data_IF_946318284492
#
_entry.id   IF_946318284492
#
_cell.length_a   1.000
_cell.length_b   1.000
_cell.length_c   1.000
_cell.angle_alpha   90.00
_cell.angle_beta   90.00
_cell.angle_gamma   90.00
#
_symmetry.space_group_name_H-M   'P 1'
#
loop_
_entity.id
_entity.type
_entity.pdbx_description
1 polymer ?
#
# COMPACT_ATOMS: atom_id res chain seq x y z
N UNK A 1 24.42 38.37 15.19
CA UNK A 1 24.73 36.70 15.05
C UNK A 1 23.63 36.20 16.19
N UNK A 2 22.68 35.64 15.52
CA UNK A 2 21.38 35.17 15.98
C UNK A 2 21.51 33.57 16.36
N UNK A 3 21.61 32.80 16.90
CA UNK A 3 22.16 31.44 16.55
C UNK A 3 20.73 30.72 16.72
N UNK A 4 20.38 30.42 15.81
CA UNK A 4 19.10 29.09 15.77
C UNK A 4 19.73 27.81 16.41
N UNK A 5 19.30 27.69 17.47
CA UNK A 5 19.27 26.23 18.46
C UNK A 5 18.74 25.16 17.65
N UNK A 6 19.16 24.29 16.99
CA UNK A 6 18.92 23.40 16.63
C UNK A 6 18.95 22.60 17.34
N UNK A 7 17.83 21.77 18.02
CA UNK A 7 18.13 20.88 19.40
C UNK A 7 18.95 19.35 18.57
N UNK A 8 19.65 18.95 18.19
CA UNK A 8 20.23 17.66 17.86
C UNK A 8 20.71 17.17 19.46
N UNK A 9 19.57 16.13 19.44
CA UNK A 9 19.41 16.25 21.20
C UNK A 9 20.34 14.84 21.07
N UNK A 10 20.53 13.86 20.22
CA UNK A 10 21.49 12.71 20.17
C UNK A 10 20.44 11.55 20.87
N UNK A 11 19.45 11.96 21.46
CA UNK A 11 18.13 11.00 21.61
C UNK A 11 17.44 10.76 20.30
N UNK A 12 17.40 9.34 19.91
CA UNK A 12 16.34 9.52 18.42
C UNK A 12 15.23 10.20 18.21
N UNK A 13 14.89 11.11 17.41
CA UNK A 13 13.30 11.95 17.15
C UNK A 13 12.65 10.87 17.22
N UNK A 14 11.92 10.94 18.44
CA UNK A 14 10.28 10.03 18.37
C UNK A 14 9.67 10.16 17.08
N UNK A 15 9.14 9.24 16.17
CA UNK A 15 8.32 9.40 15.45
C UNK A 15 7.35 10.62 15.48
N UNK A 16 6.74 10.68 16.95
CA UNK A 16 5.66 11.30 17.67
C UNK A 16 5.69 13.03 17.58
N UNK A 17 6.95 13.46 17.74
CA UNK A 17 7.24 15.24 17.68
C UNK A 17 7.59 15.33 16.22
N UNK A 18 7.20 14.47 15.00
CA UNK A 18 7.88 15.19 13.52
C UNK A 18 6.51 15.09 12.71
N UNK A 19 6.18 16.15 11.84
CA UNK A 19 5.51 16.44 10.75
C UNK A 19 6.03 16.62 9.97
N UNK A 20 5.66 15.67 8.52
CA UNK A 20 6.09 15.96 7.38
C UNK A 20 5.40 16.31 6.69
N UNK A 21 5.66 17.16 5.22
CA UNK A 21 5.12 17.53 4.23
C UNK A 21 5.74 16.79 2.77
N UNK A 22 4.95 15.86 2.30
CA UNK A 22 5.74 15.32 1.25
C UNK A 22 5.53 15.95 -0.09
N UNK A 23 5.76 17.15 -0.86
CA UNK A 23 6.05 17.45 -2.37
C UNK A 23 5.89 16.61 -3.03
N UNK A 24 5.18 16.06 -3.94
CA UNK A 24 5.35 15.63 -5.50
C UNK A 24 5.82 16.70 -6.33
N UNK A 25 7.13 15.94 -7.21
CA UNK A 25 7.92 17.26 -8.15
C UNK A 25 7.70 16.71 -9.23
N UNK A 26 7.49 17.51 -10.84
CA UNK A 26 7.11 16.99 -12.08
C UNK A 26 6.53 17.19 -12.98
N UNK A 27 7.22 16.62 -14.01
CA UNK A 27 5.77 17.01 -15.06
C UNK A 27 4.48 15.93 -15.18
N UNK A 28 3.03 16.20 -15.75
CA UNK A 28 2.38 15.51 -16.15
C UNK A 28 2.53 14.14 -16.37
N UNK A 29 2.16 12.29 -16.12
CA UNK A 29 1.70 11.66 -16.69
C UNK A 29 3.68 10.97 -16.22
N UNK A 30 4.68 11.46 -14.89
CA UNK A 30 5.36 11.28 -14.23
C UNK A 30 4.90 10.46 -13.16
N UNK A 31 4.23 9.36 -12.96
CA UNK A 31 3.82 8.43 -11.73
C UNK A 31 3.33 8.69 -10.54
N UNK A 32 3.53 10.44 -10.39
CA UNK A 32 3.26 11.15 -9.10
C UNK A 32 1.64 10.79 -8.76
N UNK A 33 0.92 10.75 -8.71
CA UNK A 33 -0.17 9.99 -8.22
C UNK A 33 0.07 8.71 -7.88
N UNK A 34 0.51 7.96 -8.79
CA UNK A 34 0.45 6.24 -8.28
C UNK A 34 1.88 6.51 -7.30
N UNK A 35 2.94 7.36 -7.15
CA UNK A 35 3.65 7.22 -6.16
C UNK A 35 2.98 7.66 -4.42
N UNK A 36 2.71 8.94 -4.51
CA UNK A 36 1.57 9.72 -3.56
C UNK A 36 0.83 8.29 -3.03
N UNK A 37 -0.24 7.76 -3.72
CA UNK A 37 -1.06 6.92 -3.93
C UNK A 37 -0.57 5.51 -3.23
N UNK A 38 0.78 5.23 -3.39
CA UNK A 38 1.83 3.60 -2.79
C UNK A 38 2.18 4.66 -1.59
N UNK A 39 2.87 5.67 -1.59
CA UNK A 39 3.28 6.26 -0.22
C UNK A 39 2.51 6.13 1.07
N UNK A 40 1.31 6.45 0.38
CA UNK A 40 0.15 6.61 1.60
C UNK A 40 -0.37 5.52 1.84
N UNK A 41 -0.59 4.30 0.92
CA UNK A 41 -0.54 2.66 1.84
C UNK A 41 0.12 2.19 2.52
N UNK A 42 1.54 2.44 2.22
CA UNK A 42 2.48 1.77 2.85
C UNK A 42 2.39 2.67 4.49
N UNK A 43 2.96 3.68 4.56
CA UNK A 43 2.40 4.34 5.92
C UNK A 43 1.69 3.94 6.58
N UNK A 44 0.23 3.92 6.01
CA UNK A 44 -1.27 3.78 6.78
C UNK A 44 -0.87 2.63 7.58
N UNK A 45 -0.30 1.43 6.19
CA UNK A 45 -0.14 -0.19 6.80
C UNK A 45 1.05 -0.24 7.88
N UNK A 46 1.39 0.95 8.16
CA UNK A 46 2.78 0.28 9.12
C UNK A 46 2.12 2.03 10.62
N UNK A 47 0.99 1.87 10.45
CA UNK A 47 -0.24 2.86 11.81
C UNK A 47 1.04 4.26 11.76
N UNK A 48 1.06 4.58 10.39
CA UNK A 48 1.52 5.98 10.60
C UNK A 48 0.55 6.91 9.65
N UNK A 49 -0.44 8.26 10.44
CA UNK A 49 -1.18 8.59 9.63
C UNK A 49 -0.81 10.09 8.87
N UNK A 50 -1.08 9.25 7.69
CA UNK A 50 -0.88 9.43 6.50
C UNK A 50 -2.13 10.14 5.17
N UNK A 51 -1.86 11.58 4.90
CA UNK A 51 -3.14 12.10 3.90
C UNK A 51 -2.46 12.86 2.74
N UNK A 52 -2.94 12.60 1.38
CA UNK A 52 -2.72 12.72 0.33
C UNK A 52 -3.95 13.86 0.00
N UNK A 53 -2.96 15.17 -0.42
CA UNK A 53 -3.91 16.48 -0.53
C UNK A 53 -3.40 16.34 -2.35
N UNK A 54 -4.56 16.35 -3.20
CA UNK A 54 -4.13 15.94 -4.63
C UNK A 54 -5.41 17.62 -4.98
N UNK A 55 -3.94 18.25 -5.67
CA UNK A 55 -4.31 19.31 -5.82
C UNK A 55 -5.87 19.71 -7.24
N UNK A 56 -5.38 18.46 -8.20
CA UNK A 56 -6.10 18.54 -9.09
C UNK A 56 -7.67 17.95 -8.45
N UNK A 57 -8.15 17.61 -7.43
CA UNK A 57 -9.15 17.70 -6.76
C UNK A 57 -10.01 19.04 -6.61
N UNK A 58 -8.91 20.11 -5.79
CA UNK A 58 -9.49 20.98 -5.17
C UNK A 58 -10.00 21.74 -6.92
N UNK A 59 -8.77 21.78 -7.68
CA UNK A 59 -8.80 22.40 -8.83
C UNK A 59 -9.75 22.30 -9.94
N UNK A 60 -10.58 20.99 -9.72
CA UNK A 60 -11.67 20.14 -10.60
C UNK A 60 -12.79 20.62 -9.88
N UNK A 61 -13.07 21.19 -8.63
CA UNK A 61 -14.25 21.56 -8.08
C UNK A 61 -14.53 22.88 -8.43
N UNK A 62 -13.57 23.84 -9.11
CA UNK A 62 -13.70 25.09 -9.64
C UNK A 62 -14.11 25.02 -10.51
N UNK A 63 -12.84 23.96 -11.68
CA UNK A 63 -13.06 24.13 -12.91
C UNK A 63 -13.22 22.25 -13.08
N UNK A 64 -14.46 22.09 -13.62
CA UNK A 64 -14.33 20.84 -14.10
C UNK A 64 -14.15 20.46 -15.35
N UNK A 65 -13.53 19.74 -15.96
CA UNK A 65 -12.89 19.33 -17.08
C UNK A 65 -12.15 20.27 -17.98
N UNK A 66 -11.16 20.99 -17.69
CA UNK A 66 -10.22 22.21 -18.24
C UNK A 66 -9.35 21.35 -19.44
N UNK A 67 -9.50 22.28 -20.78
CA UNK A 67 -8.83 21.72 -21.65
C UNK A 67 -7.15 22.18 -21.26
N UNK A 68 -6.23 21.65 -22.65
CA UNK A 68 -5.04 22.35 -22.31
C UNK A 68 -4.73 23.62 -21.87
N UNK A 69 -5.38 24.51 -22.71
CA UNK A 69 -5.27 25.86 -22.82
C UNK A 69 -5.43 26.74 -21.61
N UNK A 70 -5.97 25.88 -21.17
CA UNK A 70 -6.30 26.09 -19.06
C UNK A 70 -4.82 26.26 -18.61
N UNK A 71 -3.96 25.45 -18.84
CA UNK A 71 -2.60 24.43 -18.36
C UNK A 71 -1.56 25.99 -19.30
N UNK A 72 -1.92 26.64 -20.31
CA UNK A 72 -1.48 27.62 -20.98
C UNK A 72 -0.24 28.58 -19.59
N UNK A 73 0.90 29.07 -19.72
CA UNK A 73 1.87 29.74 -18.77
C UNK A 73 1.35 31.36 -19.25
N UNK A 74 0.72 31.61 -20.67
CA UNK A 74 0.12 32.97 -20.84
C UNK A 74 -1.14 33.27 -20.21
N UNK A 75 -1.83 32.28 -19.96
CA UNK A 75 -3.46 31.81 -19.22
C UNK A 75 -3.22 32.28 -17.89
N UNK A 76 -3.70 33.85 -17.72
CA UNK A 76 -3.32 34.50 -16.52
C UNK A 76 -4.21 34.07 -15.46
N UNK A 77 -5.42 33.68 -16.20
CA UNK A 77 -6.79 33.33 -15.39
C UNK A 77 -6.75 31.66 -14.97
N UNK A 78 -6.32 31.21 -15.67
CA UNK A 78 -5.99 29.41 -15.73
C UNK A 78 -4.65 29.32 -14.27
N UNK A 79 -3.67 29.92 -14.61
CA UNK A 79 -2.87 30.63 -13.49
C UNK A 79 -3.41 31.00 -12.04
N UNK A 80 -4.07 32.08 -12.17
CA UNK A 80 -4.73 32.61 -10.70
C UNK A 80 -5.49 30.90 -10.60
N UNK A 81 -6.08 30.62 -11.16
CA UNK A 81 -7.26 29.17 -10.86
C UNK A 81 -6.36 28.19 -9.98
N UNK A 82 -5.36 27.93 -11.09
CA UNK A 82 -4.46 27.23 -10.32
C UNK A 82 -3.38 27.40 -9.06
N UNK A 83 -3.09 28.81 -8.76
CA UNK A 83 -2.72 28.85 -7.47
C UNK A 83 -4.01 29.26 -6.38
N UNK A 84 -4.86 29.21 -6.29
CA UNK A 84 -6.29 29.29 -5.50
C UNK A 84 -6.22 27.92 -5.09
N UNK A 85 -6.33 27.16 -5.82
CA UNK A 85 -6.23 25.72 -5.77
C UNK A 85 -5.03 24.49 -4.82
N UNK A 86 -3.93 25.52 -5.22
CA UNK A 86 -2.85 25.13 -4.63
C UNK A 86 -2.93 25.73 -3.16
N UNK A 87 -3.16 26.97 -2.87
CA UNK A 87 -3.74 27.60 -1.64
C UNK A 87 -4.70 26.93 -0.79
N UNK A 88 -5.52 26.74 -1.46
CA UNK A 88 -6.52 26.04 -0.42
C UNK A 88 -6.00 24.45 -0.12
N UNK A 89 -5.35 23.82 -0.68
CA UNK A 89 -4.91 22.10 -0.38
C UNK A 89 -3.73 22.46 0.44
N UNK A 90 -2.74 23.72 0.55
CA UNK A 90 -1.85 23.87 1.42
C UNK A 90 -2.47 24.08 2.87
N UNK A 91 -3.76 25.23 3.07
CA UNK A 91 -4.64 25.18 4.07
C UNK A 91 -5.18 24.54 4.91
N UNK A 92 -5.70 23.47 3.74
CA UNK A 92 -6.18 22.14 4.34
C UNK A 92 -5.33 21.30 4.93
N UNK A 93 -4.19 21.02 4.43
CA UNK A 93 -3.30 19.98 4.55
C UNK A 93 -2.42 20.79 6.02
N UNK A 94 -2.07 22.12 6.38
CA UNK A 94 -1.45 22.78 7.16
C UNK A 94 -3.29 22.32 8.62
N UNK A 95 -4.36 22.71 8.51
CA UNK A 95 -5.31 22.48 9.52
C UNK A 95 -5.34 21.27 9.65
N UNK A 96 -5.03 20.16 8.53
CA UNK A 96 -5.33 18.58 9.19
C UNK A 96 -4.21 18.78 10.27
N UNK A 97 -3.02 18.87 9.68
CA UNK A 97 -1.65 18.77 10.55
C UNK A 97 -2.41 19.27 12.36
N UNK A 98 -2.56 20.35 12.31
CA UNK A 98 -2.88 21.10 14.13
C UNK A 98 -4.15 20.51 14.43
N UNK A 99 -5.42 20.25 13.58
CA UNK A 99 -6.25 19.95 14.53
C UNK A 99 -6.73 18.65 13.88
N UNK A 100 -6.22 17.50 13.52
CA UNK A 100 -5.96 16.18 13.63
C UNK A 100 -5.34 15.44 13.86
N UNK A 101 -4.10 16.03 14.01
CA UNK A 101 -2.72 15.50 14.76
C UNK A 101 -2.40 14.48 13.40
N UNK A 102 -2.23 14.56 12.18
CA UNK A 102 -1.46 14.08 11.26
C UNK A 102 0.03 13.84 11.53
N UNK A 103 0.22 13.23 10.52
CA UNK A 103 1.66 12.70 10.73
C UNK A 103 2.57 12.92 9.38
N UNK A 104 2.22 12.39 8.28
CA UNK A 104 2.24 12.60 6.73
C UNK A 104 1.74 13.52 5.48
N UNK A 105 1.58 14.63 5.45
CA UNK A 105 0.93 14.99 4.15
C UNK A 105 1.60 14.31 3.33
N UNK A 106 0.48 14.36 1.98
CA UNK A 106 1.40 14.55 0.49
C UNK A 106 0.53 15.03 -0.21
N UNK A 107 2.06 15.89 -0.79
CA UNK A 107 0.97 17.55 -1.78
C UNK A 107 0.79 16.47 -3.06
N UNK A 108 -0.01 15.79 -3.62
CA UNK A 108 0.09 15.79 -4.96
C UNK A 108 0.03 16.49 -5.86
N UNK A 109 0.81 17.39 -6.58
CA UNK A 109 0.96 18.27 -7.96
C UNK A 109 1.87 18.46 -8.65
N UNK A 110 2.23 19.20 -9.44
CA UNK A 110 3.20 19.22 -10.37
C UNK A 110 4.59 20.02 -9.93
N UNK A 111 4.05 21.05 -8.93
CA UNK A 111 5.07 21.91 -8.30
C UNK A 111 6.12 21.97 -9.22
N UNK A 112 6.36 22.80 -10.49
CA UNK A 112 7.32 22.45 -11.64
C UNK A 112 8.26 23.79 -11.19
N UNK A 113 8.13 24.50 -10.63
CA UNK A 113 8.65 25.98 -10.59
C UNK A 113 9.49 25.80 -9.64
N UNK A 114 10.47 26.77 -9.11
CA UNK A 114 11.46 27.14 -8.03
C UNK A 114 10.51 28.20 -7.09
N UNK A 115 9.90 28.94 -7.48
CA UNK A 115 8.71 29.74 -6.72
C UNK A 115 8.07 28.71 -6.11
N UNK A 116 7.13 28.24 -6.83
CA UNK A 116 6.17 27.57 -6.08
C UNK A 116 6.46 26.43 -5.22
N UNK A 117 7.85 25.79 -5.24
CA UNK A 117 8.61 24.92 -4.27
C UNK A 117 9.00 25.89 -2.81
N UNK A 118 9.58 26.52 -3.31
CA UNK A 118 9.56 27.89 -2.20
C UNK A 118 8.89 28.15 -1.28
N UNK A 119 7.82 28.80 -2.04
CA UNK A 119 6.12 28.88 -1.24
C UNK A 119 5.73 28.06 -0.32
N UNK A 120 5.86 26.73 -0.79
CA UNK A 120 5.67 25.59 0.01
C UNK A 120 6.05 25.38 0.80
N UNK A 121 7.79 25.43 0.65
CA UNK A 121 8.38 25.59 1.91
C UNK A 121 8.21 26.56 2.81
N UNK A 122 7.97 27.56 2.65
CA UNK A 122 7.91 28.88 3.63
C UNK A 122 6.99 28.62 4.43
N UNK A 123 5.67 28.03 3.56
CA UNK A 123 4.03 27.62 4.55
C UNK A 123 4.12 27.07 5.50
N UNK A 124 5.30 25.79 5.22
CA UNK A 124 5.07 24.42 6.28
C UNK A 124 6.33 25.09 7.45
N UNK A 125 6.98 25.95 6.79
CA UNK A 125 7.95 26.04 7.97
C UNK A 125 7.68 27.60 8.93
N UNK A 126 6.70 28.02 8.66
CA UNK A 126 6.31 28.93 9.42
C UNK A 126 4.78 28.25 10.29
N UNK A 127 5.17 27.27 9.83
CA UNK A 127 3.68 26.48 10.95
C UNK A 127 4.65 25.37 11.81
N UNK A 128 6.25 25.36 11.49
CA UNK A 128 6.89 23.84 12.35
C UNK A 128 7.02 22.63 11.00
N UNK A 129 6.62 22.74 10.42
CA UNK A 129 6.29 21.11 9.30
C UNK A 129 7.56 21.05 8.48
N UNK A 130 7.92 20.36 8.41
CA UNK A 130 9.15 19.28 7.59
C UNK A 130 8.61 19.08 6.28
N UNK A 131 9.56 19.89 5.18
CA UNK A 131 9.24 19.49 4.08
C UNK A 131 10.12 18.28 3.31
N UNK A 132 9.98 17.23 2.91
CA UNK A 132 10.32 16.50 1.86
C UNK A 132 9.60 16.42 0.42
N UNK A 133 10.65 16.98 -0.50
CA UNK A 133 10.38 16.95 -1.83
C UNK A 133 10.81 15.76 -2.57
N UNK A 134 9.82 14.86 -3.77
CA UNK A 134 9.96 14.37 -4.37
C UNK A 134 10.14 13.93 -5.87
N UNK A 135 11.04 14.58 -6.56
CA UNK A 135 10.88 14.62 -8.16
C UNK A 135 11.00 12.80 -8.29
N UNK A 136 9.74 13.30 -9.50
CA UNK A 136 9.53 12.17 -10.14
C UNK A 136 9.85 12.36 -11.91
N UNK A 137 11.01 12.19 -12.37
CA UNK A 137 11.36 12.42 -13.89
C UNK A 137 11.71 11.42 -14.22
N UNK A 138 10.92 11.30 -15.48
CA UNK A 138 11.06 10.30 -16.30
C UNK A 138 11.22 10.70 -18.07
N UNK A 139 12.35 9.97 -18.80
CA UNK A 139 12.22 10.59 -20.14
C UNK A 139 11.63 9.39 -21.17
N UNK A 140 11.49 7.90 -20.25
CA UNK A 140 11.36 6.67 -21.26
C UNK A 140 9.54 7.05 -21.70
N UNK A 141 9.58 7.51 -23.23
CA UNK A 141 8.60 7.34 -24.20
C UNK A 141 7.71 6.18 -23.54
N UNK A 142 7.85 4.99 -23.91
CA UNK A 142 7.24 4.14 -23.85
C UNK A 142 6.34 3.67 -22.22
N UNK A 143 6.85 4.02 -21.22
CA UNK A 143 6.31 4.69 -19.95
C UNK A 143 5.21 5.72 -19.94
N UNK A 144 5.88 6.55 -20.33
CA UNK A 144 5.11 8.15 -20.67
C UNK A 144 3.57 7.83 -21.58
N UNK A 145 3.67 7.24 -22.45
CA UNK A 145 2.66 6.72 -22.83
C UNK A 145 1.90 5.86 -22.44
N UNK A 146 2.43 4.66 -21.79
CA UNK A 146 1.51 3.74 -20.86
C UNK A 146 0.60 4.65 -19.87
N UNK A 147 1.21 5.60 -19.16
CA UNK A 147 0.61 6.26 -17.96
C UNK A 147 -0.40 7.27 -18.60
N UNK A 148 -0.08 7.90 -19.92
CA UNK A 148 -1.21 8.53 -20.60
C UNK A 148 -2.46 7.39 -20.78
N UNK A 149 -2.15 6.55 -21.74
CA UNK A 149 -3.27 5.45 -21.98
C UNK A 149 -4.10 4.92 -20.55
N UNK A 150 -3.15 4.62 -19.26
CA UNK A 150 -4.19 4.44 -17.92
C UNK A 150 -4.73 5.59 -17.59
N UNK A 151 -4.05 6.97 -17.70
CA UNK A 151 -4.94 8.36 -17.81
C UNK A 151 -6.41 8.57 -18.27
N UNK A 152 -6.08 8.12 -19.81
CA UNK A 152 -7.73 8.11 -20.56
C UNK A 152 -8.48 7.53 -19.72
N UNK A 153 -8.32 6.42 -19.28
CA UNK A 153 -9.44 5.30 -19.13
C UNK A 153 -10.03 6.15 -17.79
N UNK A 154 -9.44 6.09 -16.59
CA UNK A 154 -9.26 6.41 -15.43
C UNK A 154 -9.81 8.22 -14.72
N UNK A 155 -8.96 8.78 -15.36
CA UNK A 155 -9.47 10.47 -14.82
C UNK A 155 -10.70 10.63 -15.14
N UNK A 156 -10.76 11.40 -13.76
CA UNK A 156 -12.36 12.05 -14.12
C UNK A 156 -12.30 13.44 -15.11
N UNK A 157 -10.74 13.74 -15.44
CA UNK A 157 -10.29 14.87 -16.26
C UNK A 157 -11.24 15.01 -17.56
N UNK A 158 -11.00 13.66 -17.84
CA UNK A 158 -11.19 12.92 -19.37
C UNK A 158 -12.62 11.96 -19.34
N UNK A 159 -13.64 11.87 -18.45
CA UNK A 159 -14.46 11.24 -18.20
C UNK A 159 -15.43 11.51 -19.33
N UNK A 160 -15.74 10.27 -20.09
CA UNK A 160 -16.76 10.71 -21.59
C UNK A 160 -16.10 10.57 -22.96
N UNK A 161 -15.15 11.57 -22.40
CA UNK A 161 -14.17 11.79 -23.65
C UNK A 161 -14.36 10.75 -24.83
N UNK A 162 -13.26 11.92 -26.38
CA UNK A 162 -12.80 10.33 -27.30
C UNK A 162 -11.64 10.04 -26.89
N UNK A 163 -11.28 9.19 -26.65
CA UNK A 163 -9.59 8.67 -26.18
C UNK A 163 -8.68 9.04 -26.91
N UNK A 164 -8.40 9.60 -28.53
CA UNK A 164 -7.67 9.84 -28.99
C UNK A 164 -7.43 11.13 -29.16
N UNK A 165 -8.90 12.27 -28.55
CA UNK A 165 -8.80 13.75 -28.34
C UNK A 165 -8.30 13.79 -26.44
N UNK A 166 -8.40 12.94 -25.83
CA UNK A 166 -8.09 13.11 -24.76
C UNK A 166 -6.47 12.66 -24.50
N UNK A 167 -5.90 11.84 -25.24
CA UNK A 167 -4.59 11.73 -25.69
C UNK A 167 -3.71 12.60 -25.92
N UNK A 168 -4.47 13.81 -27.26
CA UNK A 168 -4.11 14.95 -27.77
C UNK A 168 -4.01 16.14 -27.05
N UNK A 169 -5.02 16.47 -26.33
CA UNK A 169 -5.19 17.33 -25.61
C UNK A 169 -4.46 17.36 -23.65
N UNK A 170 -4.20 15.90 -23.68
CA UNK A 170 -3.37 15.72 -22.44
C UNK A 170 -1.52 16.06 -22.89
N UNK A 171 -1.41 15.48 -24.00
CA UNK A 171 0.10 16.20 -24.50
C UNK A 171 0.19 17.56 -24.75
N UNK A 172 -0.85 18.25 -25.06
CA UNK A 172 -0.58 19.63 -24.91
C UNK A 172 -0.48 19.85 -23.64
N UNK A 173 -1.17 19.47 -23.26
CA UNK A 173 -1.07 19.92 -21.47
C UNK A 173 -0.20 19.67 -21.03
N UNK A 174 1.02 18.41 -21.23
CA UNK A 174 2.61 18.18 -20.94
C UNK A 174 3.99 19.35 -21.69
N UNK A 175 3.33 19.22 -22.84
CA UNK A 175 3.95 20.65 -22.66
C UNK A 175 4.11 21.79 -22.77
N UNK A 176 2.50 22.48 -22.36
CA UNK A 176 2.81 23.70 -21.34
C UNK A 176 3.37 23.80 -20.35
N UNK A 177 3.85 22.47 -19.31
CA UNK A 177 4.26 22.53 -18.63
C UNK A 177 6.13 22.56 -18.89
N UNK A 178 6.06 21.81 -19.70
CA UNK A 178 7.16 21.55 -20.26
C UNK A 178 8.38 23.04 -20.22
N UNK A 179 7.36 23.83 -20.85
CA UNK A 179 7.64 25.23 -21.13
C UNK A 179 8.54 26.09 -20.00
N UNK A 180 7.95 26.07 -18.97
CA UNK A 180 8.13 26.18 -17.08
C UNK A 180 8.87 25.52 -16.29
N UNK A 181 9.31 24.37 -16.63
CA UNK A 181 9.20 23.71 -15.79
C UNK A 181 11.23 23.15 -15.25
N UNK A 182 11.17 23.61 -14.09
CA UNK A 182 12.37 23.62 -13.39
C UNK A 182 12.34 22.74 -12.54
N UNK A 183 13.70 21.56 -13.02
CA UNK A 183 13.86 20.52 -12.34
C UNK A 183 14.49 20.77 -10.83
N UNK A 184 14.70 20.27 -9.41
CA UNK A 184 15.30 20.66 -8.73
C UNK A 184 16.98 20.38 -8.77
N UNK A 185 17.52 21.38 -8.69
CA UNK A 185 19.44 21.80 -8.67
C UNK A 185 19.66 21.85 -7.77
N UNK A 186 21.49 22.45 -7.99
CA UNK A 186 22.23 23.07 -6.90
C UNK A 186 22.18 24.44 -6.24
N UNK A 187 20.81 25.21 -7.06
CA UNK A 187 20.38 26.07 -6.54
C UNK A 187 19.57 26.07 -5.40
N UNK A 188 18.56 25.15 -5.34
CA UNK A 188 17.88 24.32 -4.47
C UNK A 188 18.66 23.12 -3.45
N UNK A 189 19.98 23.68 -3.50
CA UNK A 189 20.72 22.68 -2.49
C UNK A 189 20.63 22.20 -0.67
N UNK A 190 20.03 23.47 -0.66
CA UNK A 190 18.94 23.69 0.63
C UNK A 190 18.15 22.80 1.07
N UNK A 191 16.95 22.58 0.27
CA UNK A 191 16.29 21.47 0.33
C UNK A 191 16.63 20.04 0.57
N UNK A 192 15.42 19.50 1.27
CA UNK A 192 15.58 18.21 1.52
C UNK A 192 14.69 17.35 0.50
N UNK A 193 15.51 16.60 -0.07
CA UNK A 193 14.64 15.84 -1.76
C UNK A 193 15.29 15.01 -1.54
N UNK A 194 14.26 13.93 -2.67
CA UNK A 194 14.56 13.25 -3.37
C UNK A 194 14.60 13.40 -4.83
N UNK A 195 15.14 12.51 -5.60
CA UNK A 195 15.07 13.00 -6.94
C UNK A 195 15.12 11.22 -7.49
N UNK A 196 13.73 11.01 -8.43
CA UNK A 196 13.92 9.44 -8.80
C UNK A 196 13.63 9.83 -10.15
N UNK A 197 15.08 9.30 -11.31
CA UNK A 197 15.33 9.25 -12.45
C UNK A 197 14.87 7.72 -12.82
N UNK A 198 14.02 7.79 -14.33
CA UNK A 198 13.83 7.03 -14.80
C UNK A 198 13.32 5.81 -13.96
N UNK A 199 12.28 5.84 -13.55
CA UNK A 199 12.09 4.63 -12.64
C UNK A 199 12.64 3.91 -11.72
N UNK A 200 13.76 4.94 -11.07
CA UNK A 200 14.63 4.32 -10.05
C UNK A 200 15.86 4.18 -10.63
N UNK A 201 16.24 3.83 -11.92
CA UNK A 201 17.87 4.26 -12.30
C UNK A 201 18.61 4.68 -12.30
N UNK A 202 18.78 6.06 -11.53
CA UNK A 202 19.01 7.06 -10.74
C UNK A 202 18.20 7.10 -9.64
N UNK A 203 18.70 7.84 -8.35
CA UNK A 203 18.49 8.20 -7.33
C UNK A 203 19.34 9.32 -6.74
N UNK A 204 18.73 10.84 -6.50
CA UNK A 204 19.60 11.66 -5.57
C UNK A 204 18.99 11.97 -4.74
N UNK A 205 19.76 11.70 -3.60
CA UNK A 205 19.41 12.07 -1.95
C UNK A 205 19.77 13.13 -1.67
N UNK A 206 19.09 14.14 -1.21
CA UNK A 206 19.69 15.18 -0.47
C UNK A 206 18.99 16.31 1.01
N UNK A 207 20.15 16.25 2.13
CA UNK A 207 19.95 16.88 2.97
C UNK A 207 18.57 15.99 4.32
N UNK A 208 18.40 14.78 4.02
CA UNK A 208 17.50 13.51 5.25
C UNK A 208 18.09 13.81 5.87
N UNK A 209 16.83 14.41 7.12
CA UNK A 209 17.20 15.32 8.44
C UNK A 209 17.00 13.82 9.65
N UNK A 210 15.61 13.30 9.30
CA UNK A 210 14.96 12.55 10.25
C UNK A 210 14.79 10.66 9.78
N UNK A 211 14.68 9.93 10.76
CA UNK A 211 14.08 8.89 10.73
C UNK A 211 12.47 8.64 9.59
N UNK A 212 11.71 9.27 9.42
CA UNK A 212 10.64 9.34 9.39
C UNK A 212 11.06 9.61 7.61
N UNK A 213 11.59 10.58 7.33
CA UNK A 213 11.94 11.06 6.49
C UNK A 213 12.71 10.06 5.68
N UNK A 214 13.73 10.01 6.32
CA UNK A 214 14.67 8.45 5.49
C UNK A 214 13.69 6.99 5.11
N UNK A 215 12.84 6.84 6.32
CA UNK A 215 11.68 6.14 5.50
C UNK A 215 11.01 5.72 4.41
N UNK A 216 10.76 7.39 3.98
CA UNK A 216 9.57 7.60 3.24
C UNK A 216 10.53 7.29 2.15
N UNK A 217 11.79 7.76 1.75
CA UNK A 217 12.96 7.84 0.71
C UNK A 217 13.67 6.28 0.66
N UNK A 218 13.35 5.69 1.87
CA UNK A 218 14.15 4.00 1.23
C UNK A 218 12.47 3.33 0.59
N UNK A 219 11.47 3.49 1.28
CA UNK A 219 10.27 3.03 0.30
C UNK A 219 10.22 4.10 -0.97
N UNK A 220 10.55 4.67 -1.01
CA UNK A 220 9.97 5.32 -2.85
C UNK A 220 11.30 4.89 -3.61
N UNK A 221 12.50 4.83 -2.82
CA UNK A 221 13.64 3.82 -4.00
C UNK A 221 13.38 2.59 -4.68
N UNK A 222 12.04 1.78 -3.92
CA UNK A 222 12.02 0.41 -3.74
C UNK A 222 11.33 0.51 -4.53
N UNK A 223 10.22 1.62 -5.06
CA UNK A 223 9.00 1.40 -5.73
C UNK A 223 9.01 1.09 -7.21
N UNK A 224 8.69 0.33 -8.27
CA UNK A 224 8.55 -0.22 -9.07
C UNK A 224 6.64 0.57 -9.84
N UNK A 225 6.65 0.77 -11.12
CA UNK A 225 5.65 1.73 -11.66
C UNK A 225 5.31 0.61 -13.13
N UNK A 226 6.03 -0.78 -13.26
CA UNK A 226 5.46 -1.43 -14.10
C UNK A 226 3.79 -2.41 -13.38
N UNK A 227 3.40 -2.50 -14.26
CA UNK A 227 2.15 -3.15 -13.88
C UNK A 227 2.28 -5.11 -13.67
N UNK A 228 1.96 -5.01 -12.73
CA UNK A 228 2.16 -6.86 -12.35
C UNK A 228 1.37 -7.45 -11.50
N UNK A 229 1.62 -8.92 -11.40
CA UNK A 229 0.35 -9.62 -10.29
C UNK A 229 0.68 -10.21 -9.05
N UNK A 230 0.03 -10.14 -8.34
CA UNK A 230 1.00 -10.94 -6.81
C UNK A 230 -0.26 -11.94 -7.01
N UNK A 231 -0.09 -12.96 -6.39
CA UNK A 231 -0.83 -14.25 -6.12
C UNK A 231 -0.71 -14.81 -4.74
N UNK A 232 -1.59 -15.00 -4.01
CA UNK A 232 -1.74 -15.25 -2.33
C UNK A 232 -2.85 -16.20 -2.39
N UNK A 233 -2.02 -17.34 -1.81
CA UNK A 233 -2.28 -18.88 -1.55
C UNK A 233 -2.21 -18.99 0.08
N UNK A 234 -2.96 -19.46 0.82
CA UNK A 234 -2.83 -20.65 1.74
C UNK A 234 -2.26 -21.75 1.58
N UNK A 235 -1.50 -22.02 2.50
CA UNK A 235 -1.00 -23.37 2.30
C UNK A 235 -2.83 -24.42 2.40
N UNK A 236 -2.63 -25.58 1.50
CA UNK A 236 -3.68 -26.34 1.86
C UNK A 236 -4.27 -26.82 2.94
N UNK A 237 -5.15 -27.24 3.20
CA UNK A 237 -6.01 -27.87 4.48
C UNK A 237 -4.97 -29.00 5.48
N UNK A 238 -4.26 -28.45 6.26
CA UNK A 238 -3.57 -28.92 7.60
C UNK A 238 -4.61 -29.61 8.63
N UNK A 239 -3.35 -30.92 9.16
CA UNK A 239 -4.61 -31.91 10.31
C UNK A 239 -4.37 -30.68 11.66
N UNK A 240 -4.22 -29.50 11.63
CA UNK A 240 -4.36 -28.69 12.85
C UNK A 240 -5.86 -28.18 12.19
N UNK A 241 -6.13 -27.56 10.83
CA UNK A 241 -7.67 -27.17 10.36
C UNK A 241 -8.24 -27.73 10.81
N UNK A 242 -8.48 -29.56 10.49
CA UNK A 242 -9.42 -30.31 10.68
C UNK A 242 -9.48 -30.71 12.61
N UNK A 243 -8.38 -30.13 13.06
CA UNK A 243 -8.75 -30.58 14.53
C UNK A 243 -9.21 -29.21 15.29
N UNK A 244 -9.31 -27.70 14.41
CA UNK A 244 -9.45 -26.55 15.05
C UNK A 244 -8.48 -25.97 15.86
N UNK A 245 -7.06 -26.57 16.01
CA UNK A 245 -5.61 -25.93 16.81
C UNK A 245 -5.12 -25.00 15.73
N UNK A 246 -4.77 -23.53 16.70
CA UNK A 246 -3.85 -22.72 15.95
C UNK A 246 -2.07 -22.92 16.08
N UNK A 247 -2.10 -22.42 15.09
CA UNK A 247 -0.36 -22.70 15.11
C UNK A 247 0.19 -23.69 14.65
N UNK A 248 1.39 -23.92 15.16
CA UNK A 248 2.18 -25.35 15.30
C UNK A 248 2.76 -25.66 13.48
N UNK A 249 3.48 -26.98 13.61
CA UNK A 249 3.89 -27.15 11.99
C UNK A 249 3.13 -28.81 11.70
N UNK A 250 2.05 -28.56 11.49
CA UNK A 250 1.21 -30.00 11.28
C UNK A 250 1.39 -30.06 9.75
N UNK A 251 0.94 -31.27 9.19
CA UNK A 251 1.22 -31.41 8.11
C UNK A 251 0.15 -31.47 7.02
N UNK A 252 -0.07 -31.60 5.89
CA UNK A 252 -1.53 -31.25 4.89
C UNK A 252 -2.66 -32.51 5.52
N UNK A 253 -3.67 -32.24 5.37
CA UNK A 253 -4.73 -33.11 5.80
C UNK A 253 -4.70 -33.71 4.13
N UNK A 254 -5.50 -34.73 4.14
CA UNK A 254 -5.85 -35.54 2.42
C UNK A 254 -6.40 -34.63 1.52
N UNK A 255 -7.34 -33.66 2.03
CA UNK A 255 -7.81 -32.67 1.26
C UNK A 255 -6.84 -31.18 0.78
N UNK A 256 -5.73 -30.70 1.81
CA UNK A 256 -4.60 -30.43 1.31
C UNK A 256 -3.90 -30.76 0.91
N UNK A 257 -3.71 -31.99 0.30
CA UNK A 257 -2.87 -32.87 -0.81
C UNK A 257 -3.30 -32.65 -1.86
N UNK A 258 -4.68 -32.54 -1.99
CA UNK A 258 -5.69 -32.27 -3.21
C UNK A 258 -5.23 -31.35 -3.62
N UNK A 259 -5.73 -30.35 -2.91
CA UNK A 259 -5.12 -28.97 -3.26
C UNK A 259 -3.66 -28.72 -3.61
N UNK A 260 -2.66 -28.93 -2.89
CA UNK A 260 -1.54 -28.71 -3.29
C UNK A 260 -0.90 -29.40 -5.08
N UNK A 261 -1.59 -30.24 -5.56
CA UNK A 261 -1.78 -31.05 -6.55
C UNK A 261 -2.60 -30.19 -7.77
N UNK A 262 -3.79 -29.79 -7.20
CA UNK A 262 -4.55 -28.42 -8.01
C UNK A 262 -3.95 -27.23 -8.10
N UNK A 263 -3.48 -26.42 -7.18
CA UNK A 263 -2.52 -25.42 -7.30
C UNK A 263 -1.99 -25.31 -8.79
N UNK A 264 -0.49 -26.26 -9.16
CA UNK A 264 -0.44 -26.04 -10.89
C UNK A 264 -1.57 -25.48 -11.52
N UNK A 265 -2.37 -25.97 -11.40
CA UNK A 265 -3.51 -25.89 -12.72
C UNK A 265 -4.16 -24.19 -12.49
N UNK A 266 -4.41 -23.99 -11.42
CA UNK A 266 -4.95 -22.95 -11.10
C UNK A 266 -3.90 -21.41 -11.58
N UNK A 267 -2.83 -21.72 -10.75
CA UNK A 267 -1.78 -20.92 -11.48
C UNK A 267 -1.74 -20.71 -12.66
N UNK A 268 -1.49 -21.53 -13.53
CA UNK A 268 -1.58 -21.40 -14.74
C UNK A 268 -2.45 -21.10 -15.34
N UNK A 269 -4.18 -21.05 -15.55
CA UNK A 269 -5.21 -21.04 -15.50
C UNK A 269 -5.29 -19.08 -15.23
N UNK A 270 -4.83 -18.96 -13.93
CA UNK A 270 -4.34 -17.40 -13.41
C UNK A 270 -3.84 -16.49 -13.99
N UNK A 271 -2.47 -17.17 -14.69
CA UNK A 271 -1.70 -16.29 -15.03
C UNK A 271 -2.08 -16.10 -17.23
N UNK A 272 -2.40 -17.19 -17.40
CA UNK A 272 -3.29 -17.66 -18.81
C UNK A 272 -1.70 -17.48 -20.12
N UNK A 273 -0.50 -17.85 -19.45
CA UNK A 273 0.69 -18.37 -20.45
C UNK A 273 1.26 -19.08 -19.39
N UNK A 274 2.33 -19.98 -19.83
CA UNK A 274 3.20 -20.76 -19.21
C UNK A 274 4.88 -20.00 -18.53
N UNK A 275 4.75 -18.75 -18.70
CA UNK A 275 5.82 -18.25 -18.09
C UNK A 275 5.94 -18.19 -16.25
N UNK A 276 7.72 -18.63 -16.38
CA UNK A 276 7.55 -19.30 -14.93
C UNK A 276 7.26 -17.63 -13.77
N UNK A 277 6.97 -18.25 -12.99
CA UNK A 277 6.99 -17.48 -11.71
C UNK A 277 8.08 -17.15 -10.38
N UNK A 278 8.23 -16.41 -9.63
CA UNK A 278 9.03 -16.66 -8.58
C UNK A 278 8.05 -16.85 -7.62
N UNK A 279 7.86 -18.23 -6.41
CA UNK A 279 7.45 -18.81 -5.56
C UNK A 279 7.55 -18.49 -3.99
N UNK A 280 7.04 -17.48 -3.09
CA UNK A 280 7.53 -17.51 -2.18
C UNK A 280 6.27 -18.40 -0.86
N UNK A 281 7.31 -19.72 -0.08
CA UNK A 281 6.42 -19.93 1.17
C UNK A 281 7.35 -19.44 2.31
N UNK A 282 6.64 -19.83 3.67
CA UNK A 282 6.89 -20.06 5.01
C UNK A 282 7.55 -20.90 4.92
N UNK A 283 8.79 -21.26 6.15
CA UNK A 283 9.95 -22.24 6.56
C UNK A 283 8.72 -23.26 6.94
N UNK A 284 7.57 -23.56 7.28
CA UNK A 284 6.45 -24.47 7.59
C UNK A 284 6.26 -25.27 6.79
N UNK A 285 6.33 -26.71 7.36
CA UNK A 285 6.02 -27.83 6.40
C UNK A 285 4.56 -27.87 5.48
N UNK A 286 3.44 -27.54 6.20
CA UNK A 286 2.23 -27.08 5.28
C UNK A 286 3.04 -25.99 4.29
N UNK A 287 2.89 -24.85 4.02
CA UNK A 287 3.76 -24.17 2.61
C UNK A 287 4.07 -25.04 2.11
N UNK A 288 6.00 -25.41 2.12
CA UNK A 288 6.43 -25.95 1.62
C UNK A 288 5.68 -27.26 0.55
N UNK A 289 4.87 -27.89 1.44
CA UNK A 289 4.01 -29.46 0.98
C UNK A 289 3.15 -29.04 -0.60
N UNK A 290 2.75 -27.68 -0.08
CA UNK A 290 1.85 -27.09 -1.10
C UNK A 290 2.52 -26.67 -2.35
N UNK A 291 3.51 -26.07 -1.65
CA UNK A 291 4.22 -25.85 -3.24
C UNK A 291 4.90 -26.84 -3.83
N UNK A 292 5.27 -27.85 -3.24
CA UNK A 292 6.42 -28.66 -4.16
C UNK A 292 5.73 -29.37 -5.51
N UNK A 293 4.34 -29.38 -5.69
CA UNK A 293 3.68 -29.98 -6.94
C UNK A 293 3.89 -28.46 -8.42
N UNK A 294 4.31 -27.07 -8.15
CA UNK A 294 4.47 -26.34 -9.04
C UNK A 294 5.21 -26.78 -9.60
N UNK A 295 5.62 -26.00 -10.87
CA UNK A 295 6.60 -26.66 -12.27
C UNK A 295 8.05 -25.78 -11.25
N UNK A 296 9.29 -26.97 -11.83
CA UNK A 296 10.40 -27.18 -11.08
C UNK A 296 11.50 -25.82 -11.77
N UNK A 297 10.68 -25.34 -12.62
CA UNK A 297 11.22 -23.76 -13.33
C UNK A 297 10.74 -22.50 -12.36
N UNK A 298 9.83 -22.90 -11.96
CA UNK A 298 9.95 -21.83 -10.99
C UNK A 298 10.53 -21.33 -9.71
N UNK A 299 10.81 -20.54 -9.36
CA UNK A 299 12.00 -20.09 -8.70
C UNK A 299 11.31 -20.36 -7.16
N UNK A 300 11.67 -21.33 -6.00
CA UNK A 300 11.04 -21.68 -4.80
C UNK A 300 11.93 -20.68 -3.72
N UNK A 301 11.45 -19.62 -3.21
CA UNK A 301 12.39 -19.28 -2.28
C UNK A 301 11.47 -19.55 -0.80
N UNK A 302 12.27 -19.29 0.78
CA UNK A 302 11.53 -19.82 2.11
C UNK A 302 11.91 -18.41 2.51
N UNK A 303 11.09 -17.95 3.06
CA UNK A 303 10.75 -16.71 3.80
C UNK A 303 10.70 -16.89 5.33
N UNK A 304 11.47 -16.99 6.48
CA UNK A 304 10.68 -17.08 8.09
C UNK A 304 10.03 -15.88 8.18
N UNK A 305 10.11 -14.94 7.34
CA UNK A 305 8.52 -13.42 7.93
C UNK A 305 7.69 -13.86 7.33
N UNK A 306 7.41 -14.83 6.52
CA UNK A 306 6.37 -15.46 6.07
C UNK A 306 5.45 -16.74 7.19
N UNK A 307 6.43 -16.84 7.75
CA UNK A 307 5.71 -17.87 9.23
C UNK A 307 4.34 -17.27 9.87
N UNK A 308 3.52 -18.33 10.32
CA UNK A 308 2.23 -17.80 10.66
C UNK A 308 2.22 -16.84 12.31
N UNK A 309 1.75 -16.16 12.64
CA UNK A 309 1.52 -15.36 13.51
C UNK A 309 1.51 -16.63 14.74
N UNK A 310 2.73 -15.98 15.70
CA UNK A 310 2.88 -17.13 16.76
C UNK A 310 2.17 -16.67 17.88
N UNK A 311 1.40 -17.83 18.39
CA UNK A 311 0.82 -17.88 19.29
C UNK A 311 0.89 -18.32 20.93
N UNK A 312 1.96 -18.26 20.32
CA UNK A 312 2.75 -18.06 22.30
C UNK A 312 2.35 -19.86 23.03
N UNK A 313 2.21 -18.97 24.38
CA UNK A 313 1.63 -20.22 25.02
C UNK A 313 0.27 -20.71 24.61
N UNK A 314 -0.39 -20.31 23.15
CA UNK A 314 -1.40 -20.74 23.34
C UNK A 314 -1.10 -21.36 21.63
N UNK A 315 0.03 -22.21 21.17
CA UNK A 315 0.26 -22.71 20.12
C UNK A 315 -0.45 -24.51 20.71
N UNK A 316 -0.79 -24.56 19.29
CA UNK A 316 -0.91 -26.16 19.33
C UNK A 316 -2.62 -26.46 19.92
N UNK A 317 -3.04 -24.92 20.94
CA UNK A 317 -4.73 -25.48 21.09
C UNK A 317 -5.63 -25.27 20.21
N UNK A 318 -7.11 -25.27 20.82
CA UNK A 318 -7.95 -24.78 20.00
C UNK A 318 -8.72 -23.86 20.72
N UNK A 319 -9.54 -22.86 19.83
CA UNK A 319 -10.14 -21.91 20.36
C UNK A 319 -11.02 -21.87 21.92
N UNK A 320 -11.40 -23.46 21.98
CA UNK A 320 -12.04 -23.47 23.20
C UNK A 320 -11.15 -24.01 24.46
N UNK A 321 -9.91 -24.51 23.90
CA UNK A 321 -8.85 -24.75 25.10
C UNK A 321 -8.40 -22.99 25.29
N UNK A 322 -8.03 -22.65 24.94
CA UNK A 322 -7.87 -20.93 24.71
C UNK A 322 -8.83 -20.40 26.08
N UNK A 323 -10.26 -20.12 26.05
CA UNK A 323 -11.25 -19.76 26.69
C UNK A 323 -11.52 -20.20 27.62
N UNK A 324 -10.91 -21.71 27.73
CA UNK A 324 -11.38 -22.45 29.34
C UNK A 324 -9.99 -21.99 30.00
N UNK A 325 -8.61 -21.82 29.59
CA UNK A 325 -7.53 -21.94 29.97
C UNK A 325 -7.06 -20.37 30.35
N UNK A 326 -7.29 -19.49 29.31
CA UNK A 326 -7.06 -18.00 29.56
C UNK A 326 -8.25 -17.58 28.85
N UNK A 327 -8.68 -17.21 29.70
CA UNK A 327 -10.38 -16.81 29.58
C UNK A 327 -10.13 -15.02 29.19
N UNK A 328 -9.39 -14.38 30.23
CA UNK A 328 -9.04 -12.65 30.25
C UNK A 328 -8.50 -12.42 28.48
N UNK A 329 -7.61 -13.51 28.21
CA UNK A 329 -6.76 -13.42 26.93
C UNK A 329 -7.79 -13.76 26.17
N UNK A 330 -8.52 -14.39 26.12
CA UNK A 330 -9.74 -14.80 24.72
C UNK A 330 -10.57 -13.21 24.64
N UNK A 331 -10.75 -12.96 25.80
CA UNK A 331 -11.87 -11.55 26.02
C UNK A 331 -10.79 -10.60 25.09
N UNK A 332 -9.56 -10.24 25.79
CA UNK A 332 -8.93 -9.26 25.54
C UNK A 332 -8.62 -8.83 23.46
N UNK A 333 -8.50 -10.38 22.90
CA UNK A 333 -7.85 -10.31 22.03
C UNK A 333 -9.12 -9.85 20.82
N UNK A 334 -10.22 -10.42 21.18
CA UNK A 334 -11.79 -10.22 20.53
C UNK A 334 -11.58 -8.17 20.54
N UNK A 335 -11.59 -7.75 21.87
CA UNK A 335 -11.26 -6.39 21.88
C UNK A 335 -10.75 -5.57 20.51
N UNK A 336 -9.35 -6.03 21.08
CA UNK A 336 -8.80 -5.56 19.91
C UNK A 336 -7.65 -6.21 19.35
N UNK A 337 -8.27 -7.18 18.53
CA UNK A 337 -7.52 -7.91 18.31
C UNK A 337 -5.97 -7.52 17.06
N UNK A 338 -6.07 -6.42 16.91
CA UNK A 338 -4.84 -5.96 15.75
C UNK A 338 -3.47 -5.58 16.76
N UNK A 339 -3.94 -5.12 18.34
CA UNK A 339 -2.91 -4.80 19.05
C UNK A 339 -2.42 -5.80 20.00
N UNK A 340 -3.80 -6.72 20.10
CA UNK A 340 -3.71 -7.62 21.60
C UNK A 340 -2.46 -9.04 21.05
N UNK A 341 -1.35 -9.01 21.41
CA UNK A 341 0.26 -9.81 21.75
C UNK A 341 -0.46 -10.60 22.62
N UNK A 342 -0.43 -12.48 21.98
CA UNK A 342 -0.12 -13.31 22.69
C UNK A 342 1.13 -13.27 23.72
N UNK A 343 0.76 -13.88 24.67
CA UNK A 343 2.19 -14.18 25.95
C UNK A 343 3.11 -14.96 25.02
N UNK A 344 4.13 -14.44 24.96
CA UNK A 344 5.31 -14.78 24.52
C UNK A 344 5.53 -15.26 23.08
N UNK A 345 4.12 -14.58 22.43
CA UNK A 345 4.35 -14.68 21.08
C UNK A 345 3.89 -12.90 19.87
N UNK A 346 3.38 -13.08 18.83
CA UNK A 346 3.40 -12.00 18.28
C UNK A 346 1.89 -11.29 18.24
N UNK A 347 1.02 -9.94 18.16
CA UNK A 347 -0.27 -9.03 17.54
C UNK A 347 -0.10 -9.17 16.14
N UNK A 348 -0.96 -8.85 15.73
CA UNK A 348 -1.00 -8.27 14.20
C UNK A 348 -0.30 -7.51 13.55
N UNK A 349 0.13 -6.36 14.51
CA UNK A 349 1.02 -5.26 14.39
C UNK A 349 2.47 -5.64 14.39
N UNK A 350 2.78 -6.98 14.97
CA UNK A 350 4.28 -7.49 15.14
C UNK A 350 4.70 -8.35 13.56
N UNK A 351 3.06 -8.70 13.42
CA UNK A 351 3.54 -9.11 11.98
C UNK A 351 3.66 -8.20 10.99
N UNK A 352 3.07 -7.41 10.85
CA UNK A 352 3.31 -6.36 9.76
C UNK A 352 3.94 -5.64 9.85
N UNK A 353 4.91 -5.30 11.10
CA UNK A 353 6.40 -4.99 11.11
C UNK A 353 7.31 -5.64 10.78
N UNK A 354 7.22 -7.25 11.13
CA UNK A 354 8.02 -8.34 10.77
C UNK A 354 8.00 -8.72 9.08
N UNK A 355 6.89 -8.18 8.52
CA UNK A 355 6.63 -8.35 7.15
C UNK A 355 7.10 -6.86 6.68
N UNK A 356 7.87 -5.88 6.68
CA UNK A 356 7.63 -4.32 6.01
C UNK A 356 8.87 -5.47 4.81
N UNK A 357 9.83 -6.03 5.02
CA UNK A 357 11.06 -6.60 3.98
C UNK A 357 10.17 -6.98 2.94
N UNK A 358 9.41 -8.01 3.69
CA UNK A 358 7.79 -8.63 2.87
C UNK A 358 7.59 -8.07 1.52
N UNK A 359 6.47 -6.34 2.23
CA UNK A 359 6.26 -5.54 1.32
C UNK A 359 7.29 -4.89 0.57
N UNK A 360 8.40 -4.56 0.70
CA UNK A 360 9.03 -4.07 0.07
C UNK A 360 10.32 -4.61 -1.00
N UNK A 361 10.32 -5.96 -0.94
CA UNK A 361 10.87 -6.83 -1.96
C UNK A 361 9.34 -7.33 -3.03
N UNK A 362 8.05 -7.49 -2.58
CA UNK A 362 7.02 -7.36 -3.14
C UNK A 362 6.88 -6.01 -4.22
N UNK A 363 7.07 -4.98 -3.49
CA UNK A 363 7.37 -3.60 -4.41
C UNK A 363 8.10 -3.30 -5.38
N UNK A 364 9.25 -3.92 -5.43
CA UNK A 364 10.30 -4.00 -6.49
C UNK A 364 10.45 -4.96 -7.28
N UNK A 365 9.53 -6.32 -6.78
CA UNK A 365 9.74 -7.80 -7.80
C UNK A 365 8.39 -7.35 -8.34
N UNK A 366 8.26 -7.92 -9.62
CA UNK A 366 7.17 -8.23 -10.52
C UNK A 366 6.37 -9.66 -10.25
N UNK A 367 6.33 -10.65 -10.50
CA UNK A 367 4.92 -10.99 -11.02
C UNK A 367 5.45 -12.69 -9.69
N UNK A 368 4.77 -12.38 -7.82
CA UNK A 368 4.70 -13.37 -7.28
C UNK A 368 3.78 -13.83 -6.69
N UNK A 369 3.98 -15.62 -6.59
CA UNK A 369 3.39 -16.36 -5.60
C UNK A 369 3.98 -16.45 -4.41
N UNK A 370 2.81 -16.27 -3.54
CA UNK A 370 2.97 -16.35 -2.11
C UNK A 370 2.05 -17.66 -1.50
N UNK A 371 2.68 -18.22 -0.80
CA UNK A 371 2.07 -19.79 -0.71
C UNK A 371 2.47 -19.68 1.17
N UNK A 372 1.19 -18.89 1.99
CA UNK A 372 1.49 -18.82 3.33
C UNK A 372 0.63 -18.73 4.52
N UNK A 373 0.35 -18.67 5.36
CA UNK A 373 -1.27 -18.66 6.40
C UNK A 373 -1.71 -17.50 7.01
N UNK A 374 -2.89 -17.87 7.42
CA UNK A 374 -4.19 -16.77 7.61
C UNK A 374 -3.81 -15.60 7.97
N UNK A 375 -3.00 -15.69 9.25
CA UNK A 375 -2.99 -14.20 9.51
C UNK A 375 -1.39 -13.01 8.93
N UNK A 376 -0.84 -13.62 8.38
CA UNK A 376 -0.02 -13.38 7.46
C UNK A 376 -0.42 -12.60 6.10
N UNK A 377 -1.19 -13.97 5.25
CA UNK A 377 -1.77 -13.47 4.74
C UNK A 377 -3.18 -12.17 4.51
N UNK A 378 -3.68 -12.14 5.44
CA UNK A 378 -4.49 -11.04 5.92
C UNK A 378 -3.55 -9.43 5.73
N UNK A 379 -2.28 -9.73 6.84
CA UNK A 379 -1.76 -8.62 6.36
C UNK A 379 -1.65 -8.12 5.38
N UNK A 380 -0.51 -8.73 4.40
CA UNK A 380 -0.30 -8.73 3.32
C UNK A 380 -1.32 -7.82 2.03
N UNK A 381 -2.87 -8.94 2.19
CA UNK A 381 -4.07 -8.37 1.47
C UNK A 381 -4.47 -6.70 1.77
N UNK A 382 -4.50 -7.21 3.20
CA UNK A 382 -4.91 -5.52 3.95
C UNK A 382 -3.83 -4.37 3.37
N UNK A 383 -3.14 -4.60 2.89
CA UNK A 383 -1.89 -3.67 2.28
C UNK A 383 -2.01 -3.65 0.69
N UNK A 384 -2.19 -4.45 0.06
CA UNK A 384 -2.61 -3.98 -1.22
C UNK A 384 -4.21 -3.69 -1.38
N UNK A 385 -5.09 -4.36 -0.93
CA UNK A 385 -6.36 -3.62 -0.68
C UNK A 385 -6.54 -2.07 -0.22
N UNK A 386 -5.93 -1.65 0.99
CA UNK A 386 -5.35 -0.48 1.12
C UNK A 386 -6.82 -0.32 2.16
N UNK A 387 -6.75 -1.65 3.32
CA UNK A 387 -7.83 -1.94 4.20
C UNK A 387 -7.29 -0.96 5.32
N UNK A 388 -8.68 -0.59 6.55
CA UNK A 388 -8.19 -0.09 7.69
C UNK A 388 -7.34 -1.20 8.78
N UNK A 389 -6.21 -0.63 9.23
CA UNK A 389 -5.48 -1.82 9.91
C UNK A 389 -6.66 -2.70 11.00
N UNK A 390 -7.92 -1.88 11.75
CA UNK A 390 -8.72 -2.50 12.74
C UNK A 390 -9.88 -3.87 12.09
N UNK A 391 -9.49 -3.70 10.64
CA UNK A 391 -10.39 -4.39 9.87
C UNK A 391 -9.18 -5.53 9.28
N UNK A 392 -8.19 -4.99 8.94
CA UNK A 392 -7.03 -6.30 8.75
C UNK A 392 -7.44 -7.65 9.83
N UNK A 393 -7.48 -8.35 10.46
CA UNK A 393 -7.26 -9.39 11.14
C UNK A 393 -8.71 -9.90 10.36
N UNK A 394 -9.75 -9.79 10.57
CA UNK A 394 -10.97 -10.22 9.91
C UNK A 394 -11.21 -10.68 8.60
N UNK A 395 -10.35 -10.23 7.68
CA UNK A 395 -10.11 -10.72 6.68
C UNK A 395 -10.84 -11.68 5.97
N UNK A 396 -11.37 -11.95 4.81
CA UNK A 396 -12.03 -13.43 4.44
C UNK A 396 -10.29 -13.98 3.34
N UNK A 397 -9.45 -14.94 4.00
CA UNK A 397 -8.67 -15.64 3.19
C UNK A 397 -8.77 -16.94 3.35
N UNK A 398 -9.73 -17.52 2.41
CA UNK A 398 -10.26 -18.77 2.83
C UNK A 398 -9.25 -19.81 1.99
N UNK A 399 -9.12 -21.38 2.81
CA UNK A 399 -8.03 -22.42 2.31
C UNK A 399 -8.40 -22.68 1.08
N UNK A 400 -7.85 -23.08 -0.13
CA UNK A 400 -7.99 -23.93 -1.00
C UNK A 400 -8.79 -22.88 -2.16
N UNK A 401 -8.10 -21.85 -1.58
CA UNK A 401 -8.41 -20.60 -2.70
C UNK A 401 -7.57 -19.67 -3.28
N UNK A 402 -7.07 -19.54 -4.71
CA UNK A 402 -6.24 -18.47 -4.94
C UNK A 402 -6.57 -17.40 -5.68
N UNK A 403 -5.76 -16.22 -4.21
CA UNK A 403 -6.36 -15.09 -5.17
C UNK A 403 -5.66 -13.79 -6.09
N UNK A 404 -5.99 -13.70 -6.49
CA UNK A 404 -5.03 -12.92 -7.82
C UNK A 404 -5.22 -11.95 -7.00
N UNK A 405 -4.34 -10.79 -6.98
CA UNK A 405 -4.40 -9.02 -7.02
C UNK A 405 -3.29 -8.32 -8.29
N UNK A 406 -3.90 -7.59 -9.23
CA UNK A 406 -3.50 -6.70 -10.07
C UNK A 406 -3.54 -5.13 -9.89
N UNK A 407 -2.51 -4.82 -8.90
CA UNK A 407 -2.12 -2.86 -8.29
C UNK A 407 -2.75 -2.73 -9.39
N UNK A 408 -3.26 -1.22 -9.67
CA UNK A 408 -3.81 -0.20 -10.63
C UNK A 408 -3.50 1.04 -10.01
N UNK A 409 -3.53 2.59 -10.83
CA UNK A 409 -3.76 3.63 -9.97
C UNK A 409 -4.82 3.97 -8.98
N UNK A 410 -6.01 3.41 -8.76
CA UNK A 410 -6.99 4.26 -8.18
C UNK A 410 -7.16 2.92 -7.27
N UNK A 411 -7.05 1.57 -6.78
CA UNK A 411 -6.99 0.56 -6.52
C UNK A 411 -5.92 -0.79 -6.98
N UNK A 412 -6.90 -1.86 -6.35
CA UNK A 412 -6.27 -3.14 -6.86
C UNK A 412 -7.11 -4.26 -7.06
N UNK A 413 -7.37 -5.03 -8.49
CA UNK A 413 -8.29 -5.74 -8.97
C UNK A 413 -7.58 -7.01 -8.42
N UNK A 414 -9.09 -7.46 -7.98
CA UNK A 414 -8.92 -9.14 -7.02
C UNK A 414 -9.81 -9.97 -8.42
N UNK A 415 -9.29 -11.23 -8.47
CA UNK A 415 -9.75 -12.46 -9.33
C UNK A 415 -9.49 -13.59 -7.96
N UNK A 416 -10.38 -14.28 -7.62
CA UNK A 416 -10.58 -15.81 -6.96
C UNK A 416 -10.92 -16.93 -7.48
N UNK A 417 -9.86 -18.07 -7.47
CA UNK A 417 -9.84 -19.13 -8.44
C UNK A 417 -9.95 -19.87 -7.18
N UNK A 418 -11.07 -21.13 -7.04
CA UNK A 418 -11.37 -21.65 -6.02
C UNK A 418 -11.49 -22.95 -6.44
N UNK A 419 -10.50 -23.92 -5.71
CA UNK A 419 -10.16 -25.05 -6.06
C UNK A 419 -11.20 -26.37 -6.55
N UNK A 420 -12.46 -26.09 -5.49
CA UNK A 420 -13.17 -27.17 -5.70
C UNK A 420 -13.41 -28.36 -4.90
N UNK A 421 -12.22 -27.34 -3.36
CA UNK A 421 -12.38 -28.98 -2.58
C UNK A 421 -12.58 -28.90 -1.49
N UNK A 422 -13.57 -29.00 -1.08
CA UNK A 422 -14.01 -28.74 0.76
C UNK A 422 -12.76 -28.80 1.33
N UNK A 423 -13.21 -27.73 2.16
CA UNK A 423 -12.16 -27.09 3.64
C UNK A 423 -12.85 -26.79 4.60
N UNK A 424 -12.58 -26.98 5.77
CA UNK A 424 -12.84 -26.56 6.84
C UNK A 424 -12.87 -25.08 6.91
N UNK A 425 -13.75 -24.13 7.39
CA UNK A 425 -13.40 -22.92 7.36
C UNK A 425 -12.66 -22.75 8.63
N UNK A 426 -11.79 -21.58 8.90
CA UNK A 426 -10.95 -21.31 9.75
C UNK A 426 -11.10 -19.45 10.30
N UNK A 427 -12.37 -19.05 9.23
CA UNK A 427 -12.50 -17.49 9.97
C UNK A 427 -13.30 -17.76 11.05
N UNK A 428 -13.74 -16.21 12.10
CA UNK A 428 -14.11 -16.44 12.83
C UNK A 428 -14.34 -14.72 13.35
N UNK A 429 -15.63 -14.30 12.79
CA UNK A 429 -16.05 -13.21 13.62
C UNK A 429 -15.91 -12.68 14.99
N UNK A 430 -16.23 -11.26 15.00
CA UNK A 430 -16.02 -10.78 16.02
C UNK A 430 -17.11 -11.20 17.02
N UNK A 431 -16.42 -11.13 18.41
CA UNK A 431 -17.85 -11.93 19.44
C UNK A 431 -18.23 -13.15 19.35
N UNK A 432 -17.36 -14.04 18.84
CA UNK A 432 -18.15 -15.26 18.41
C UNK A 432 -17.92 -16.26 19.33
N UNK A 433 -18.77 -17.58 19.19
CA UNK A 433 -18.30 -18.49 20.34
C UNK A 433 -17.64 -19.38 20.50
N UNK A 434 -15.98 -19.17 19.88
CA UNK A 434 -14.82 -19.53 20.24
C UNK A 434 -14.99 -20.84 18.93
N UNK A 435 -15.82 -20.61 18.57
CA UNK A 435 -15.72 -21.65 17.06
C UNK A 435 -15.25 -21.12 15.76
N UNK A 436 -15.32 -22.02 15.13
CA UNK A 436 -14.94 -21.13 13.44
C UNK A 436 -16.50 -21.04 13.06
N UNK A 437 -16.68 -20.42 11.96
CA UNK A 437 -17.62 -19.54 11.28
C UNK A 437 -17.31 -19.40 9.97
N UNK A 438 -18.54 -19.70 8.79
CA UNK A 438 -18.34 -19.52 7.54
C UNK A 438 -18.10 -17.55 7.61
N UNK A 439 -17.30 -17.26 6.77
CA UNK A 439 -17.20 -15.49 6.06
C UNK A 439 -18.23 -15.23 5.69
N UNK A 440 -18.60 -13.87 6.06
CA UNK A 440 -20.11 -13.44 6.37
C UNK A 440 -19.67 -12.82 4.47
N UNK A 441 -20.20 -12.84 3.49
CA UNK A 441 -20.45 -12.18 2.62
C UNK A 441 -19.77 -10.61 2.24
N UNK A 442 -19.04 -9.98 1.99
CA UNK A 442 -19.40 -8.53 1.49
C UNK A 442 -20.37 -7.93 1.01
N UNK A 443 -21.31 -8.71 0.49
CA UNK A 443 -22.48 -7.59 0.44
C UNK A 443 -23.72 -8.33 1.60
N UNK A 444 -23.32 -8.75 2.59
CA UNK A 444 -24.25 -8.89 3.53
C UNK A 444 -23.83 -8.13 4.72
N UNK A 445 -22.66 -7.27 5.01
CA UNK A 445 -21.98 -6.34 5.90
C UNK A 445 -22.54 -5.19 5.77
N UNK A 446 -22.76 -4.73 4.70
CA UNK A 446 -23.80 -3.62 4.32
C UNK A 446 -25.38 -2.96 4.95
N UNK A 447 -25.72 -4.62 4.71
CA UNK A 447 -27.04 -4.93 5.51
C UNK A 447 -27.39 -4.64 7.31
N UNK A 448 -26.12 -5.44 7.51
CA UNK A 448 -26.16 -5.51 9.74
C UNK A 448 -25.85 -3.89 10.00
N UNK A 449 -25.33 -3.37 8.87
CA UNK A 449 -25.02 -1.56 9.47
C UNK A 449 -26.17 -0.60 9.71
N UNK A 450 -27.11 -1.45 9.14
CA UNK A 450 -28.22 -0.23 9.11
C UNK A 450 -29.76 -1.00 10.05
N UNK A 451 -29.54 -2.26 10.22
CA UNK A 451 -30.10 -2.98 11.09
C UNK A 451 -29.95 -2.64 12.42
N UNK A 452 -28.69 -2.53 13.20
CA UNK A 452 -28.10 -2.21 14.39
C UNK A 452 -27.86 -0.68 14.73
N UNK A 453 -28.69 0.36 14.13
CA UNK A 453 -28.73 0.98 13.98
C UNK A 453 -29.92 1.78 14.27
N UNK A 454 -30.97 1.00 14.32
CA UNK A 454 -32.13 1.36 14.60
C UNK A 454 -33.09 1.42 15.92
#
# INVERSE_FOLDING_TARGET
MTRFKTKSNGLGVQVEDTQICVVMVGLPARGKSLIAQKAQRYLKWLSIDAQVFNVGNYRRNATPNPTADFFDTTNTEGERMRRAAAEAAVNDMIDWFKNKQGIVAILDATNSTKERRRWIKDRCDAEGIETLFVESKCDDEDLIMSNILEVKTTSPDYAGSDPEKAAQDFRNRIKNYEKVYETIDDEESDLTYLKIMNVGKQVIINRIQDYLQSRVVYYLMNLHIKPRSIWLSRHGESMYNLEGKIGGDAELSPRGEMYAKKLPSLVLESVGDNRPLTVWTSTLRRTIATARHLPNEYNQLQWKALDELNSGVCDGLTYQDIKERYPDDFEARDEDKYNYRYRGGESYRDVVIRLEPIIMELERSEDILIVTHQAVLRCIYAYFMKKPQDESPWMAVPLHTLIKLTPRAYGTQEVRYDAQIPAVSTWRGKGSVAKHEDPIPASDIATKVVADSK
#
